data_IF_193630608767
#
_entry.id   IF_193630608767
#
_cell.length_a   1.000
_cell.length_b   1.000
_cell.length_c   1.000
_cell.angle_alpha   90.00
_cell.angle_beta   90.00
_cell.angle_gamma   90.00
#
_symmetry.space_group_name_H-M   'P 1'
#
loop_
_entity.id
_entity.type
_entity.pdbx_description
1 polymer ?
#
# COMPACT_ATOMS: atom_id res chain seq x y z
N UNK A 1 -9.81 -10.99 23.45
CA UNK A 1 -10.07 -10.40 22.01
C UNK A 1 -9.29 -9.19 21.65
N UNK A 2 -8.62 -9.32 20.39
CA UNK A 2 -8.04 -8.33 20.01
C UNK A 2 -8.63 -7.48 19.06
N UNK A 3 -8.98 -5.99 19.48
CA UNK A 3 -9.78 -5.18 18.80
C UNK A 3 -9.28 -4.30 17.61
N UNK A 4 -7.35 -4.14 18.08
CA UNK A 4 -6.52 -2.74 16.93
C UNK A 4 -4.91 -3.75 17.36
N UNK A 5 -4.85 -3.58 16.13
CA UNK A 5 -3.53 -3.75 16.11
C UNK A 5 -2.70 -3.52 14.50
N UNK A 6 -1.71 -2.95 14.58
CA UNK A 6 -0.83 -2.34 13.42
C UNK A 6 0.84 -3.51 13.03
N UNK A 7 0.75 -3.74 11.78
CA UNK A 7 1.97 -4.44 11.06
C UNK A 7 3.10 -3.28 11.54
N UNK A 8 3.25 -2.36 11.55
CA UNK A 8 4.15 -1.39 11.85
C UNK A 8 4.03 -0.19 12.47
N UNK A 9 5.10 0.70 12.93
CA UNK A 9 5.17 2.16 13.43
C UNK A 9 6.26 2.45 13.03
N UNK A 10 6.15 3.85 12.20
CA UNK A 10 7.65 4.29 12.06
C UNK A 10 7.23 5.79 12.23
N UNK A 11 8.13 6.53 12.99
CA UNK A 11 8.50 7.96 13.05
C UNK A 11 9.68 8.76 12.46
N UNK A 12 8.93 9.40 11.97
CA UNK A 12 10.11 10.55 10.97
C UNK A 12 10.16 11.79 10.99
N UNK A 13 11.24 12.34 11.30
CA UNK A 13 11.40 14.03 11.11
C UNK A 13 11.61 14.80 10.02
N UNK A 14 11.02 15.43 9.65
CA UNK A 14 11.04 16.44 8.44
C UNK A 14 10.02 17.93 8.65
N UNK A 15 10.50 18.88 8.02
CA UNK A 15 10.32 20.09 7.97
C UNK A 15 8.81 20.09 7.29
N UNK A 16 8.53 19.54 6.23
CA UNK A 16 6.93 19.19 5.61
C UNK A 16 7.03 17.43 5.12
N UNK A 17 6.01 16.94 5.26
CA UNK A 17 5.75 15.67 4.23
C UNK A 17 4.72 15.58 3.53
N UNK A 18 5.05 14.77 2.28
CA UNK A 18 4.09 15.17 1.07
C UNK A 18 3.64 13.46 0.76
N UNK A 19 2.46 13.16 0.87
CA UNK A 19 1.73 12.17 1.13
C UNK A 19 1.23 11.89 -0.58
N UNK A 20 1.94 11.17 -1.35
CA UNK A 20 1.44 10.36 -2.41
C UNK A 20 0.18 9.07 -1.84
N UNK A 21 -0.81 9.18 -2.86
CA UNK A 21 -1.78 8.35 -2.57
C UNK A 21 -2.57 7.49 -3.92
N UNK A 22 -2.33 6.54 -3.74
CA UNK A 22 -3.08 6.02 -5.36
C UNK A 22 -4.80 5.23 -4.84
N UNK A 23 -5.32 5.79 -5.32
CA UNK A 23 -7.10 5.55 -5.44
C UNK A 23 -7.52 5.28 -7.24
N UNK A 24 -8.57 5.55 -6.88
CA UNK A 24 -9.28 5.32 -8.55
C UNK A 24 -10.71 4.50 -7.98
N UNK A 25 -10.92 3.87 -9.25
CA UNK A 25 -12.65 2.79 -9.36
C UNK A 25 -12.70 1.69 -10.12
N UNK A 26 -13.62 1.09 -10.67
CA UNK A 26 -13.04 0.75 -11.83
C UNK A 26 -13.26 1.22 -13.19
N UNK A 27 -12.20 0.55 -13.70
CA UNK A 27 -12.01 0.94 -15.29
C UNK A 27 -10.85 2.29 -15.01
N UNK A 28 -10.46 3.21 -14.03
CA UNK A 28 -9.55 4.12 -13.78
C UNK A 28 -8.62 4.22 -12.28
N UNK A 29 -8.39 2.60 -12.37
CA UNK A 29 -7.56 2.47 -11.26
C UNK A 29 -6.22 2.79 -11.14
N UNK A 30 -5.87 2.97 -9.77
CA UNK A 30 -4.19 3.66 -9.30
C UNK A 30 -3.69 5.22 -10.28
N UNK A 31 -4.86 6.09 -9.48
CA UNK A 31 -4.83 7.34 -9.84
C UNK A 31 -4.09 7.87 -8.95
N UNK A 32 -3.12 9.02 -8.97
CA UNK A 32 -2.52 9.25 -8.57
C UNK A 32 -2.82 10.80 -7.77
N UNK A 33 -2.90 10.76 -6.20
CA UNK A 33 -3.07 12.16 -5.59
C UNK A 33 -1.67 12.48 -4.77
N UNK A 34 -1.22 13.33 -5.23
CA UNK A 34 -0.03 14.20 -4.00
C UNK A 34 -0.47 15.45 -3.14
N UNK A 35 -0.73 15.15 -1.64
CA UNK A 35 -1.07 16.16 -1.21
C UNK A 35 0.32 16.28 0.05
N UNK A 36 0.12 17.62 0.45
CA UNK A 36 0.97 18.08 1.67
C UNK A 36 0.22 17.84 2.80
N UNK A 37 0.59 16.46 4.21
CA UNK A 37 0.35 16.36 5.15
C UNK A 37 0.32 17.69 6.01
N UNK A 38 -0.42 17.73 6.68
CA UNK A 38 -0.85 18.72 7.70
C UNK A 38 -0.93 18.17 9.34
N UNK A 39 -0.93 18.74 10.42
CA UNK A 39 -0.97 18.55 11.74
C UNK A 39 -2.43 17.71 11.64
N UNK A 40 -2.43 16.97 12.73
CA UNK A 40 -3.20 15.89 12.93
C UNK A 40 -3.46 14.38 11.97
N UNK A 41 -4.45 13.95 11.67
CA UNK A 41 -4.33 12.44 11.20
C UNK A 41 -4.83 12.14 9.79
N UNK A 42 -4.54 11.91 9.05
CA UNK A 42 -4.84 11.54 7.43
C UNK A 42 -4.36 9.94 7.58
N UNK A 43 -5.76 9.25 7.10
CA UNK A 43 -6.07 7.42 6.75
C UNK A 43 -6.42 7.10 5.45
N UNK A 44 -5.63 6.65 4.99
CA UNK A 44 -5.93 5.86 4.00
C UNK A 44 -6.25 4.24 3.97
N UNK A 45 -7.52 4.13 4.11
CA UNK A 45 -8.24 2.77 4.68
C UNK A 45 -9.08 1.91 3.35
N UNK A 46 -9.13 0.75 3.27
CA UNK A 46 -10.35 0.05 2.82
C UNK A 46 -11.25 -0.59 3.88
N UNK A 47 -12.63 -0.98 3.65
CA UNK A 47 -13.53 -1.21 4.55
C UNK A 47 -14.73 -2.06 3.29
N UNK A 48 -14.02 -2.44 2.25
CA UNK A 48 -14.54 -3.14 0.79
C UNK A 48 -14.86 -4.59 0.77
N UNK A 49 -13.67 -5.10 1.85
CA UNK A 49 -13.84 -6.83 2.23
C UNK A 49 -12.93 -7.16 1.25
N UNK A 50 -13.83 -7.80 0.39
CA UNK A 50 -12.60 -8.67 -0.81
C UNK A 50 -13.21 -7.99 -2.12
N UNK A 51 -13.06 -6.87 -2.20
CA UNK A 51 -12.85 -5.49 -2.88
C UNK A 51 -11.89 -4.54 -2.52
N UNK A 52 -10.96 -4.84 -1.57
CA UNK A 52 -10.16 -3.98 -0.75
C UNK A 52 -9.72 -2.88 -1.49
N UNK A 53 -8.75 -3.31 -2.92
CA UNK A 53 -8.04 -2.26 -4.02
C UNK A 53 -9.17 -1.68 -4.91
N UNK A 54 -10.91 -2.11 -4.81
CA UNK A 54 -11.22 -1.15 -5.94
C UNK A 54 -11.20 0.61 -5.97
N UNK A 55 -11.00 0.84 -4.75
CA UNK A 55 -11.03 1.90 -4.29
C UNK A 55 -9.15 2.88 -4.10
N UNK A 56 -8.75 2.36 -2.52
CA UNK A 56 -7.82 2.62 -2.31
C UNK A 56 -6.65 1.38 -2.47
N UNK A 57 -5.59 1.43 -3.28
CA UNK A 57 -4.52 0.98 -3.24
C UNK A 57 -3.88 1.10 -1.78
N UNK A 58 -3.27 -0.46 -1.26
CA UNK A 58 -2.44 -0.81 -0.60
C UNK A 58 -0.91 -0.52 -0.26
N UNK A 59 -0.61 1.38 -1.19
CA UNK A 59 0.57 1.67 -1.36
C UNK A 59 0.54 2.81 -0.70
N UNK A 60 1.73 3.50 -0.73
CA UNK A 60 2.11 4.80 -0.67
C UNK A 60 3.42 5.52 -0.71
N UNK A 61 3.52 6.42 -1.06
CA UNK A 61 4.53 7.67 -1.15
C UNK A 61 4.83 8.43 0.46
N UNK A 62 5.65 8.64 0.84
CA UNK A 62 5.87 9.86 1.95
C UNK A 62 6.91 10.63 1.44
N UNK A 63 6.89 11.69 0.68
CA UNK A 63 8.16 12.72 0.41
C UNK A 63 8.74 13.60 1.52
N UNK A 64 9.70 13.62 1.84
CA UNK A 64 10.28 14.36 3.04
C UNK A 64 10.86 15.82 2.76
N UNK A 65 10.72 17.11 3.18
CA UNK A 65 10.68 18.25 3.11
C UNK A 65 10.14 19.24 2.04
N UNK A 66 10.45 18.22 1.22
CA UNK A 66 10.06 18.82 -0.42
C UNK A 66 9.15 17.35 -1.20
N UNK A 67 8.64 17.48 -2.27
CA UNK A 67 7.37 16.99 -3.27
C UNK A 67 8.82 15.98 -3.98
N UNK A 68 9.09 14.83 -3.92
CA UNK A 68 9.93 13.69 -4.51
C UNK A 68 9.34 13.50 -6.10
N UNK A 69 10.51 13.97 -6.77
CA UNK A 69 10.48 13.26 -8.39
C UNK A 69 10.61 11.99 -8.54
N UNK A 70 11.04 11.61 -9.65
CA UNK A 70 11.13 10.59 -10.09
C UNK A 70 12.94 9.92 -9.87
N UNK A 71 13.86 11.23 -9.83
CA UNK A 71 14.73 11.06 -9.91
C UNK A 71 16.07 11.89 -8.72
N UNK A 72 15.13 12.28 -8.18
CA UNK A 72 15.38 12.81 -6.86
C UNK A 72 14.20 13.16 -5.59
N UNK A 73 14.67 13.77 -4.69
CA UNK A 73 14.16 13.72 -3.03
C UNK A 73 14.65 12.77 -2.50
N UNK A 74 14.04 12.74 -0.98
CA UNK A 74 13.71 11.78 -0.14
C UNK A 74 12.68 11.46 0.29
N UNK A 75 12.33 10.01 0.10
CA UNK A 75 10.69 9.44 0.16
C UNK A 75 10.75 7.78 1.06
N UNK A 76 10.06 8.21 1.91
CA UNK A 76 9.76 6.47 2.29
C UNK A 76 8.71 6.09 0.75
N UNK A 77 8.66 4.86 0.61
CA UNK A 77 7.85 3.89 -0.21
C UNK A 77 6.92 2.57 0.61
N UNK A 78 5.58 2.75 0.80
CA UNK A 78 5.12 1.79 1.64
C UNK A 78 3.99 0.98 1.13
N UNK A 79 3.77 -0.41 1.09
CA UNK A 79 3.17 -1.66 0.61
C UNK A 79 2.84 -2.69 2.25
N UNK A 80 1.37 -3.06 2.12
CA UNK A 80 0.95 -4.32 2.95
C UNK A 80 0.87 -5.44 2.04
N UNK A 81 1.86 -6.45 2.72
CA UNK A 81 1.72 -8.09 1.99
C UNK A 81 0.00 -8.54 2.47
N UNK A 82 -0.95 -7.92 2.13
CA UNK A 82 -2.56 -8.07 2.15
C UNK A 82 -3.43 -8.04 1.63
N UNK A 83 -4.36 -8.45 1.30
CA UNK A 83 -5.46 -8.52 0.27
C UNK A 83 -6.55 -7.73 0.61
N UNK A 84 -7.19 -8.00 2.00
CA UNK A 84 -8.25 -7.27 2.87
C UNK A 84 -8.26 -6.05 2.75
N UNK A 85 -8.88 -5.68 3.77
CA UNK A 85 -9.41 -4.46 4.35
C UNK A 85 -7.88 -4.09 5.06
N UNK A 86 -7.23 -2.79 4.68
CA UNK A 86 -5.96 -2.10 5.06
C UNK A 86 -6.49 -1.14 5.80
N UNK A 87 -5.30 -0.64 6.37
CA UNK A 87 -5.74 1.28 6.71
C UNK A 87 -3.66 1.54 7.27
N UNK A 88 -3.44 2.50 6.61
CA UNK A 88 -2.47 3.64 6.88
C UNK A 88 -2.84 4.90 7.34
N UNK A 89 -2.51 5.01 8.77
CA UNK A 89 -2.40 6.35 9.74
C UNK A 89 -1.37 7.01 9.28
N UNK A 90 -1.30 8.72 9.37
CA UNK A 90 -0.19 9.12 8.83
C UNK A 90 -0.49 10.35 9.81
N UNK A 91 -0.17 10.59 10.97
CA UNK A 91 -0.52 11.35 11.79
C UNK A 91 0.48 12.22 12.09
N UNK A 92 0.64 13.71 12.04
CA UNK A 92 1.48 14.99 12.34
C UNK A 92 1.27 15.13 14.10
N UNK A 93 2.33 14.87 14.71
CA UNK A 93 2.07 15.28 16.65
C UNK A 93 2.29 17.02 16.87
N UNK A 94 2.44 17.01 18.02
CA UNK A 94 2.44 18.76 18.18
C UNK A 94 4.06 19.17 17.82
N UNK A 95 4.76 17.98 17.42
CA UNK A 95 6.78 18.62 17.36
C UNK A 95 6.73 18.52 16.03
N UNK A 96 5.52 18.01 15.05
CA UNK A 96 5.60 18.19 13.83
C UNK A 96 6.32 16.61 13.11
N UNK A 97 6.18 15.77 14.55
CA UNK A 97 7.02 14.28 13.91
C UNK A 97 5.95 13.71 12.99
N UNK A 98 6.35 12.87 12.11
CA UNK A 98 5.28 12.25 11.71
C UNK A 98 5.33 10.60 11.92
N UNK A 99 4.23 10.31 12.74
CA UNK A 99 3.53 9.22 12.86
C UNK A 99 3.14 8.23 11.38
N UNK A 100 3.47 6.88 11.19
CA UNK A 100 3.00 5.90 10.36
C UNK A 100 2.79 4.96 10.62
N UNK A 101 1.28 4.42 10.94
CA UNK A 101 0.81 3.09 11.72
C UNK A 101 0.24 2.58 10.18
N UNK A 102 1.00 1.50 9.93
CA UNK A 102 0.43 0.45 8.83
C UNK A 102 -0.22 -0.88 9.39
N UNK A 103 -1.53 -1.55 8.54
CA UNK A 103 -1.82 -3.08 9.09
C UNK A 103 -3.19 -3.23 8.43
N UNK A 104 -3.63 -4.63 9.04
CA UNK A 104 -5.41 -4.77 8.55
C UNK A 104 -5.34 -3.67 9.13
N UNK A 105 -7.19 -3.07 8.74
CA UNK A 105 -8.27 -2.41 9.27
C UNK A 105 -8.65 -2.78 10.15
N UNK A 106 -8.85 -2.15 11.77
CA UNK A 106 -9.33 -2.85 12.76
C UNK A 106 -10.93 -3.10 12.97
N UNK A 107 -11.71 -1.80 11.33
CA UNK A 107 -13.37 -1.99 11.69
C UNK A 107 -13.61 -3.08 10.85
N UNK A 108 -14.57 -4.05 11.53
CA UNK A 108 -15.16 -5.21 11.46
C UNK A 108 -13.95 -6.68 11.52
N UNK A 109 -13.08 -6.47 12.43
CA UNK A 109 -12.12 -7.31 12.05
C UNK A 109 -11.55 -7.67 13.95
N UNK A 110 -12.24 -8.08 14.94
CA UNK A 110 -12.39 -8.37 15.73
C UNK A 110 -11.78 -9.93 15.78
N UNK A 111 -10.65 -10.44 16.83
CA UNK A 111 -10.12 -11.40 16.43
C UNK A 111 -10.14 -12.47 18.11
N UNK A 112 -11.03 -13.25 18.36
CA UNK A 112 -10.92 -14.12 19.35
C UNK A 112 -9.26 -15.03 19.31
N UNK A 113 -8.69 -14.39 20.49
CA UNK A 113 -7.46 -15.64 20.48
C UNK A 113 -7.54 -16.68 21.66
N UNK A 114 -7.06 -17.63 21.04
CA UNK A 114 -7.05 -18.70 21.81
C UNK A 114 -5.82 -18.75 22.75
N UNK A 115 -6.11 -19.15 24.07
CA UNK A 115 -4.72 -19.14 24.66
C UNK A 115 -3.60 -20.20 24.11
N UNK A 116 -2.51 -19.78 24.22
CA UNK A 116 -1.44 -20.23 24.10
C UNK A 116 -1.11 -20.39 21.79
N UNK A 117 -2.44 -19.70 21.28
CA UNK A 117 -2.01 -19.43 20.06
C UNK A 117 -1.21 -18.10 19.41
N UNK A 118 -0.32 -18.07 18.14
CA UNK A 118 0.00 -16.65 17.85
C UNK A 118 -1.21 -15.69 17.07
N UNK A 119 -0.71 -15.09 17.07
CA UNK A 119 -1.66 -13.71 16.18
C UNK A 119 -0.25 -13.04 15.36
N UNK A 120 -0.49 -13.55 14.06
CA UNK A 120 0.63 -12.73 13.30
C UNK A 120 -0.16 -11.52 12.75
N UNK A 121 -0.10 -10.64 12.25
CA UNK A 121 -0.40 -9.69 11.33
C UNK A 121 0.32 -9.60 10.05
N UNK A 122 -0.48 -8.90 9.04
CA UNK A 122 0.00 -8.80 7.81
C UNK A 122 2.22 -8.27 7.42
N UNK A 123 2.66 -8.66 7.04
CA UNK A 123 3.73 -7.81 6.68
C UNK A 123 3.80 -6.29 5.97
N UNK A 124 4.83 -5.31 6.83
CA UNK A 124 4.85 -4.22 6.06
C UNK A 124 6.01 -4.56 5.28
N UNK A 125 6.01 -3.58 3.65
CA UNK A 125 7.01 -3.72 3.06
C UNK A 125 7.58 -2.50 3.17
N UNK A 126 8.27 -1.88 3.16
CA UNK A 126 8.77 -0.41 2.57
C UNK A 126 10.15 -0.61 2.05
N UNK A 127 10.50 0.82 1.76
CA UNK A 127 11.99 1.10 1.34
C UNK A 127 12.09 2.84 1.65
N UNK A 128 13.14 2.80 1.62
CA UNK A 128 13.61 4.12 1.33
C UNK A 128 14.21 4.36 0.35
N UNK A 129 14.00 5.84 0.05
CA UNK A 129 15.05 6.39 -1.25
C UNK A 129 15.46 7.85 -1.17
N UNK A 130 16.83 8.24 -1.49
CA UNK A 130 17.55 9.26 -1.39
C UNK A 130 17.72 9.89 -2.99
N UNK A 131 17.02 9.02 -3.88
CA UNK A 131 17.07 9.49 -5.20
C UNK A 131 15.70 9.46 -6.03
N UNK A 132 14.47 9.71 -5.43
CA UNK A 132 13.60 9.75 -5.84
C UNK A 132 12.91 8.79 -6.18
N UNK A 133 11.21 8.78 -6.34
CA UNK A 133 10.49 7.73 -6.53
C UNK A 133 10.68 6.51 -7.22
N UNK A 134 11.50 7.10 -8.74
CA UNK A 134 12.00 5.59 -9.55
C UNK A 134 13.05 4.57 -8.77
N UNK A 135 13.93 5.38 -8.00
CA UNK A 135 14.45 4.36 -6.92
C UNK A 135 13.88 3.43 -6.48
N UNK A 136 12.76 4.28 -5.43
CA UNK A 136 11.90 3.34 -4.44
C UNK A 136 11.17 2.71 -5.34
N UNK A 137 11.31 3.31 -6.30
CA UNK A 137 9.71 1.95 -7.08
C UNK A 137 10.67 0.70 -7.80
N UNK A 138 11.89 0.71 -8.00
CA UNK A 138 13.02 -0.26 -8.70
C UNK A 138 13.26 -0.85 -7.70
N UNK A 139 13.10 -0.60 -6.51
CA UNK A 139 13.60 -1.52 -5.17
C UNK A 139 12.62 -2.22 -4.61
N UNK A 140 11.35 -1.89 -4.76
CA UNK A 140 9.98 -2.93 -4.13
C UNK A 140 10.04 -3.51 -5.76
N UNK A 141 10.10 -3.29 -6.60
CA UNK A 141 9.99 -4.16 -8.01
C UNK A 141 10.98 -5.59 -8.00
N UNK A 142 12.34 -5.19 -7.68
CA UNK A 142 13.51 -6.03 -7.52
C UNK A 142 12.62 -7.21 -6.66
N UNK A 143 12.52 -6.57 -5.13
CA UNK A 143 12.34 -7.17 -4.36
C UNK A 143 11.18 -8.08 -4.46
N UNK A 144 9.97 -7.46 -5.05
CA UNK A 144 8.70 -8.41 -5.19
C UNK A 144 9.31 -9.52 -6.49
N UNK A 145 10.09 -9.13 -7.59
CA UNK A 145 9.95 -10.42 -8.39
C UNK A 145 11.14 -11.76 -7.87
N UNK A 146 11.74 -11.35 -6.77
CA UNK A 146 12.92 -12.01 -6.19
C UNK A 146 12.55 -12.80 -5.25
N UNK A 147 11.50 -12.25 -3.96
CA UNK A 147 11.21 -12.88 -2.97
C UNK A 147 9.38 -12.93 -2.97
N UNK A 148 8.62 -12.67 -3.58
CA UNK A 148 7.13 -12.48 -3.16
C UNK A 148 6.70 -12.99 -4.67
N UNK A 149 7.15 -12.70 -5.88
CA UNK A 149 6.15 -13.04 -7.16
C UNK A 149 6.56 -14.43 -7.54
N UNK A 150 5.84 -15.37 -7.53
CA UNK A 150 6.23 -16.89 -8.22
C UNK A 150 6.74 -16.13 -9.36
N UNK A 151 7.72 -17.32 -9.93
CA UNK A 151 8.80 -16.97 -11.14
C UNK A 151 9.06 -15.76 -11.58
N UNK A 152 8.88 -14.58 -10.87
CA UNK A 152 9.02 -13.35 -10.88
C UNK A 152 10.19 -13.00 -11.97
N UNK A 153 11.09 -13.48 -12.32
CA UNK A 153 11.79 -13.10 -13.04
C UNK A 153 12.25 -13.94 -14.45
N UNK A 154 11.06 -14.93 -14.43
CA UNK A 154 10.44 -15.68 -15.89
C UNK A 154 9.63 -15.00 -16.76
N UNK A 155 9.63 -15.00 -18.45
CA UNK A 155 9.03 -14.35 -18.99
C UNK A 155 7.34 -15.01 -19.26
N UNK A 156 6.60 -14.08 -19.38
CA UNK A 156 4.92 -14.52 -19.73
C UNK A 156 4.89 -14.65 -20.87
N UNK A 157 3.99 -16.15 -21.43
CA UNK A 157 3.28 -16.34 -22.60
C UNK A 157 2.56 -15.20 -23.07
N UNK A 158 2.78 -15.14 -24.22
CA UNK A 158 1.81 -14.16 -25.40
C UNK A 158 0.18 -14.71 -25.01
N UNK A 159 -0.95 -14.44 -24.66
CA UNK A 159 -2.34 -14.74 -24.36
C UNK A 159 -3.11 -14.73 -24.95
N UNK A 160 -4.35 -15.11 -25.47
CA UNK A 160 -5.77 -14.64 -26.07
C UNK A 160 -6.64 -15.05 -25.23
N UNK A 161 -7.27 -14.12 -24.87
CA UNK A 161 -8.86 -13.80 -23.20
C UNK A 161 -9.65 -13.73 -24.49
N UNK A 162 -10.72 -14.45 -24.36
CA UNK A 162 -12.39 -14.02 -25.45
C UNK A 162 -13.17 -13.59 -24.38
N UNK A 163 -12.75 -13.14 -23.47
CA UNK A 163 -14.09 -12.15 -22.87
C UNK A 163 -14.30 -11.19 -23.17
N UNK A 164 -13.65 -10.11 -23.99
CA UNK A 164 -14.42 -9.23 -24.74
C UNK A 164 -14.54 -9.75 -25.97
N UNK A 165 -14.41 -10.29 -26.82
CA UNK A 165 -14.62 -11.06 -28.05
C UNK A 165 -15.88 -12.11 -28.27
N UNK A 166 -16.63 -12.27 -27.34
CA UNK A 166 -17.59 -13.29 -27.04
C UNK A 166 -18.73 -13.07 -25.86
N UNK A 167 -17.81 -12.50 -24.72
CA UNK A 167 -18.80 -12.43 -23.64
C UNK A 167 -19.41 -13.95 -23.16
N UNK A 168 -20.58 -13.70 -22.96
CA UNK A 168 -20.83 -15.16 -22.73
C UNK A 168 -21.55 -15.86 -24.13
N UNK A 169 -21.14 -15.67 -25.56
CA UNK A 169 -21.60 -16.51 -26.24
C UNK A 169 -20.78 -17.14 -26.55
N UNK A 170 -20.47 -17.80 -26.02
CA UNK A 170 -19.34 -19.10 -27.31
C UNK A 170 -19.81 -20.36 -26.63
N UNK A 171 -19.29 -21.38 -27.27
CA UNK A 171 -19.60 -23.07 -26.96
C UNK A 171 -18.08 -23.69 -27.48
N UNK A 172 -17.55 -24.71 -27.60
CA UNK A 172 -16.92 -25.69 -27.86
C UNK A 172 -16.53 -24.88 -29.39
N UNK A 173 -17.31 -25.18 -30.34
CA UNK A 173 -17.65 -24.46 -31.67
C UNK A 173 -17.94 -23.16 -32.12
#
# INVERSE_FOLDING_TARGET
>A
VITEYASSFLQLDADRYWLTQFHGDWAHEVQIKETELTAGIKILDSKLGTRADFYQSPMFFVSLNEKSTETSGDLIAGTLAWTGNFRFQFEIDQRNSLHISSGMNPYASEYTLEPGKPFNTPEFIFTYSHEGKGTASRNLHQWARSYAVLDGNKPRLTLLNNWEATHTAFNET
#
